data_IF_940669148788
#
_entry.id   IF_940669148788
#
_cell.length_a   1.000
_cell.length_b   1.000
_cell.length_c   1.000
_cell.angle_alpha   90.00
_cell.angle_beta   90.00
_cell.angle_gamma   90.00
#
_symmetry.space_group_name_H-M   'P 1'
#
loop_
_entity.id
_entity.type
_entity.pdbx_description
1 polymer ?
#
# COMPACT_ATOMS: atom_id res chain seq x y z
N UNK A 1 8.07 14.25 3.79
CA UNK A 1 7.07 13.40 4.69
C UNK A 1 7.69 12.24 5.77
N UNK A 2 7.90 12.47 6.87
CA UNK A 2 8.50 10.79 7.45
C UNK A 2 7.33 10.07 8.17
N UNK A 3 7.63 8.86 7.48
CA UNK A 3 6.51 7.69 7.81
C UNK A 3 6.48 7.50 9.40
N UNK A 4 5.61 6.93 10.04
CA UNK A 4 5.17 6.20 11.01
C UNK A 4 6.12 4.87 10.93
N UNK A 5 7.41 4.54 11.55
CA UNK A 5 7.74 3.04 11.73
C UNK A 5 6.72 1.62 12.10
N UNK A 6 7.21 0.69 11.61
CA UNK A 6 6.25 -0.56 11.80
C UNK A 6 5.59 -0.41 12.79
N UNK A 7 6.55 -0.64 14.05
CA UNK A 7 6.17 -0.42 15.52
C UNK A 7 5.44 0.52 16.27
N UNK A 8 5.70 1.45 15.48
CA UNK A 8 4.41 2.90 16.09
C UNK A 8 2.88 2.75 15.44
N UNK A 9 2.95 2.71 13.81
CA UNK A 9 1.71 2.02 13.02
C UNK A 9 1.11 0.88 13.94
N UNK A 10 2.00 -0.43 14.07
CA UNK A 10 1.11 -1.34 14.53
C UNK A 10 0.47 -1.12 16.03
N UNK A 11 1.05 -0.38 16.48
CA UNK A 11 0.50 0.23 17.92
C UNK A 11 -0.86 1.28 17.42
N UNK A 12 -0.87 2.19 16.97
CA UNK A 12 -1.86 3.19 16.41
C UNK A 12 -2.98 2.73 15.73
N UNK A 13 -2.68 1.70 14.83
CA UNK A 13 -3.58 0.62 14.07
C UNK A 13 -4.33 -0.18 15.52
N UNK A 14 -3.55 -0.87 16.14
CA UNK A 14 -4.41 -1.09 17.30
C UNK A 14 -5.43 -0.83 18.36
N UNK A 15 -4.63 1.03 19.05
CA UNK A 15 -5.80 2.02 19.32
C UNK A 15 -6.61 2.29 18.53
N UNK A 16 -6.58 2.56 17.49
CA UNK A 16 -7.90 2.83 16.14
C UNK A 16 -8.60 1.97 16.34
N UNK A 17 -8.33 0.59 16.39
CA UNK A 17 -9.15 -0.58 15.73
C UNK A 17 -10.75 -0.96 17.13
N UNK A 18 -10.38 -0.32 17.79
CA UNK A 18 -11.29 -0.07 19.25
C UNK A 18 -12.28 1.14 19.21
N UNK A 19 -12.32 1.47 18.17
CA UNK A 19 -13.09 3.06 17.91
C UNK A 19 -12.56 4.33 19.11
N UNK A 20 -14.19 4.39 19.87
CA UNK A 20 -14.20 5.75 20.51
C UNK A 20 -13.92 5.33 22.16
N UNK A 21 -14.56 4.23 22.26
CA UNK A 21 -14.15 3.16 23.59
C UNK A 21 -12.73 3.34 23.89
N UNK A 22 -11.86 3.14 22.85
CA UNK A 22 -10.49 3.20 23.11
C UNK A 22 -9.82 2.06 24.04
N UNK A 23 -9.16 1.65 24.14
CA UNK A 23 -8.12 0.06 24.89
C UNK A 23 -7.30 0.82 25.86
N UNK A 24 -7.37 -0.37 27.01
CA UNK A 24 -6.26 -0.35 27.49
C UNK A 24 -5.23 -0.97 27.90
N UNK A 25 -4.03 -0.32 28.31
CA UNK A 25 -2.56 -1.40 28.05
C UNK A 25 -2.84 -2.74 28.33
N UNK A 26 -3.15 -3.18 29.12
CA UNK A 26 -3.18 -4.64 29.83
C UNK A 26 -3.85 -5.54 28.23
N UNK A 27 -5.17 -4.67 28.02
CA UNK A 27 -5.34 -5.68 26.12
C UNK A 27 -4.65 -5.28 25.12
N UNK A 28 -3.36 -4.30 25.01
CA UNK A 28 -2.73 -3.65 24.21
C UNK A 28 -1.25 -4.74 23.86
N UNK A 29 -1.12 -4.98 25.42
CA UNK A 29 0.08 -6.22 25.53
C UNK A 29 -0.42 -7.03 25.10
N UNK A 30 -1.88 -7.75 25.72
CA UNK A 30 -2.42 -9.01 24.94
C UNK A 30 -2.21 -9.15 23.46
N UNK A 31 -2.82 -8.41 22.79
CA UNK A 31 -3.08 -8.32 21.25
C UNK A 31 -1.59 -8.64 20.78
N UNK A 32 -0.97 -7.73 21.38
CA UNK A 32 0.64 -7.47 20.72
C UNK A 32 2.03 -8.14 21.01
N UNK A 33 1.84 -8.77 22.34
CA UNK A 33 2.70 -9.93 22.88
C UNK A 33 3.70 -10.45 21.89
N UNK A 34 3.28 -11.43 21.15
CA UNK A 34 3.50 -11.90 20.18
C UNK A 34 4.92 -11.37 19.19
N UNK A 35 4.83 -10.27 18.98
CA UNK A 35 5.43 -9.38 18.63
C UNK A 35 6.41 -8.27 18.83
N UNK A 36 5.83 -7.73 19.72
CA UNK A 36 6.33 -6.33 21.04
C UNK A 36 6.63 -6.68 22.42
N UNK A 37 7.68 -6.00 22.87
CA UNK A 37 8.01 -6.10 24.56
C UNK A 37 6.56 -5.72 25.10
N UNK A 38 6.38 -5.51 26.37
CA UNK A 38 5.56 -4.81 27.14
C UNK A 38 6.25 -3.75 27.20
N UNK A 39 7.43 -3.47 27.32
CA UNK A 39 7.98 -1.90 27.40
C UNK A 39 8.21 -1.41 26.44
N UNK A 40 8.57 -1.76 25.39
CA UNK A 40 8.34 -1.50 23.78
C UNK A 40 6.68 -0.68 23.35
N UNK A 41 5.64 -1.30 24.13
CA UNK A 41 4.51 -0.97 24.01
C UNK A 41 3.78 0.05 24.43
N UNK A 42 4.52 0.05 25.71
CA UNK A 42 4.14 1.26 26.74
C UNK A 42 4.95 2.77 26.31
N UNK A 43 6.33 2.17 26.05
CA UNK A 43 6.99 3.63 25.31
C UNK A 43 6.62 4.22 23.93
N UNK A 44 6.05 3.65 23.35
CA UNK A 44 5.44 3.34 21.92
C UNK A 44 3.83 4.66 21.78
N UNK A 45 2.78 3.84 23.31
CA UNK A 45 2.29 4.92 23.68
C UNK A 45 2.51 6.07 24.11
N UNK A 46 3.55 6.56 24.95
CA UNK A 46 4.23 7.81 25.39
C UNK A 46 4.23 8.58 24.16
N UNK A 47 5.48 8.09 23.50
CA UNK A 47 5.66 8.53 21.79
C UNK A 47 4.06 8.80 20.86
N UNK A 48 3.61 8.10 21.06
CA UNK A 48 2.12 8.24 20.08
C UNK A 48 1.10 9.72 20.98
N UNK A 49 1.27 9.56 22.32
CA UNK A 49 0.36 10.57 22.84
C UNK A 49 1.15 12.41 22.63
N UNK A 50 2.52 12.07 22.67
CA UNK A 50 2.93 13.64 23.06
C UNK A 50 2.96 13.87 21.38
N UNK A 51 2.86 12.87 20.30
CA UNK A 51 2.72 13.15 19.05
C UNK A 51 1.23 13.37 18.26
N UNK A 52 0.18 13.75 19.82
CA UNK A 52 -0.84 13.50 19.01
C UNK A 52 -1.62 12.75 18.25
N UNK A 53 -1.27 11.72 17.78
CA UNK A 53 -2.26 10.38 17.39
C UNK A 53 -2.89 10.02 18.42
N UNK A 54 -2.72 10.14 19.86
CA UNK A 54 -4.13 9.10 20.88
C UNK A 54 -4.05 10.45 22.08
N UNK A 55 -5.25 9.89 22.11
CA UNK A 55 -5.85 11.09 23.62
C UNK A 55 -6.00 9.58 24.58
N UNK A 56 -5.99 10.44 26.18
CA UNK A 56 -6.06 9.64 27.20
C UNK A 56 -7.27 9.73 27.54
N UNK A 57 -8.56 8.84 28.14
CA UNK A 57 -9.40 8.69 28.90
C UNK A 57 -8.93 8.01 30.34
N UNK A 58 -9.13 8.95 31.57
CA UNK A 58 -9.44 8.57 32.70
C UNK A 58 -10.65 8.51 33.56
N UNK A 59 -11.02 7.44 33.12
CA UNK A 59 -12.23 6.80 34.47
C UNK A 59 -11.41 7.20 35.91
N UNK A 60 -12.30 6.88 36.92
CA UNK A 60 -12.21 6.56 38.13
C UNK A 60 -11.10 5.33 38.50
N UNK A 61 -11.74 3.95 37.48
CA UNK A 61 -10.71 2.78 37.87
C UNK A 61 -10.20 2.69 36.38
N UNK A 62 -9.86 3.13 35.49
CA UNK A 62 -9.31 2.49 34.10
C UNK A 62 -8.53 3.84 33.58
N UNK A 63 -7.64 3.70 32.63
CA UNK A 63 -7.23 4.77 31.70
C UNK A 63 -7.13 3.55 30.37
N UNK A 64 -7.83 4.42 29.40
CA UNK A 64 -8.16 3.99 28.56
C UNK A 64 -6.88 4.99 27.34
N UNK A 65 -6.77 4.58 25.86
CA UNK A 65 -5.72 5.81 25.18
C UNK A 65 -6.87 4.81 23.90
N UNK A 66 -7.29 6.38 23.45
CA UNK A 66 -8.23 6.77 22.09
C UNK A 66 -7.31 7.30 21.22
N UNK A 67 -7.57 6.78 19.41
CA UNK A 67 -7.03 7.54 18.94
C UNK A 67 -7.34 9.13 17.91
N UNK A 68 -6.74 9.70 18.16
CA UNK A 68 -7.24 10.88 18.41
C UNK A 68 -8.55 11.31 16.79
N UNK A 69 -8.97 11.95 16.58
CA UNK A 69 -10.13 12.54 15.68
C UNK A 69 -9.73 11.72 13.80
N UNK A 70 -8.50 12.54 14.14
CA UNK A 70 -7.30 12.70 12.58
C UNK A 70 -6.99 11.23 12.37
N UNK A 71 -6.80 10.94 13.04
CA UNK A 71 -6.33 9.04 12.99
C UNK A 71 -7.50 7.74 12.82
N UNK A 72 -8.87 8.81 13.55
CA UNK A 72 -10.16 7.72 13.07
C UNK A 72 -10.52 8.30 11.75
N UNK A 73 -10.41 9.32 11.39
CA UNK A 73 -10.87 9.32 10.01
C UNK A 73 -9.87 8.71 8.83
N UNK A 74 -8.79 9.03 9.21
CA UNK A 74 -7.31 8.22 8.50
C UNK A 74 -7.97 6.78 8.59
N UNK A 75 -7.73 6.31 9.14
CA UNK A 75 -8.36 4.82 9.54
C UNK A 75 -9.48 4.65 8.36
N UNK A 76 -10.78 5.12 8.64
CA UNK A 76 -12.02 5.22 8.18
C UNK A 76 -11.85 5.00 6.63
N UNK A 77 -10.83 5.91 6.20
CA UNK A 77 -10.68 6.25 4.80
C UNK A 77 -9.75 5.16 4.09
N UNK A 78 -8.72 4.56 5.47
CA UNK A 78 -7.73 3.45 4.45
C UNK A 78 -8.88 2.04 4.61
N UNK A 79 -9.71 1.98 5.46
CA UNK A 79 -10.49 0.75 5.85
C UNK A 79 -11.64 0.74 4.58
N UNK A 80 -11.94 1.80 3.69
CA UNK A 80 -12.73 2.17 2.85
C UNK A 80 -12.00 1.78 1.32
N UNK A 81 -10.66 2.23 1.77
CA UNK A 81 -10.00 1.92 0.33
C UNK A 81 -9.53 0.30 0.48
N UNK A 82 -9.48 -0.50 1.40
CA UNK A 82 -9.52 -1.69 1.91
C UNK A 82 -10.75 -2.69 1.46
N UNK A 83 -11.63 -2.38 1.41
CA UNK A 83 -12.87 -2.81 0.94
C UNK A 83 -12.83 -2.25 -0.14
N UNK A 84 -13.01 -1.36 -0.88
CA UNK A 84 -12.99 -1.06 -2.52
C UNK A 84 -12.39 -2.17 -3.15
N UNK A 85 -10.68 -2.35 -2.83
CA UNK A 85 -9.59 -3.16 -3.34
C UNK A 85 -10.43 -5.03 -3.77
N UNK A 86 -10.85 -5.03 -2.16
CA UNK A 86 -11.43 -6.40 -1.56
C UNK A 86 -12.57 -6.96 -3.04
N UNK A 87 -13.73 -5.87 -3.08
CA UNK A 87 -14.81 -5.82 -4.34
C UNK A 87 -14.30 -6.06 -5.35
N UNK A 88 -13.12 -5.13 -5.46
CA UNK A 88 -12.32 -5.38 -7.41
C UNK A 88 -11.91 -6.69 -6.86
N UNK A 89 -11.24 -7.53 -5.98
CA UNK A 89 -10.37 -8.65 -6.37
C UNK A 89 -11.43 -9.41 -6.32
N UNK A 90 -12.60 -9.62 -6.06
CA UNK A 90 -13.77 -10.46 -5.78
C UNK A 90 -14.14 -10.96 -6.82
N UNK A 91 -14.67 -9.36 -7.50
CA UNK A 91 -15.40 -9.25 -9.01
C UNK A 91 -14.45 -10.03 -9.80
N UNK A 92 -12.69 -9.66 -9.72
CA UNK A 92 -11.53 -9.96 -10.84
C UNK A 92 -11.45 -11.99 -10.80
N UNK A 93 -11.79 -12.81 -9.29
CA UNK A 93 -11.94 -13.66 -9.55
C UNK A 93 -13.20 -14.22 -10.01
N UNK A 94 -14.30 -14.03 -10.18
CA UNK A 94 -15.68 -13.74 -10.88
C UNK A 94 -15.52 -13.98 -12.07
N UNK A 95 -14.38 -13.36 -12.65
CA UNK A 95 -14.44 -13.47 -13.84
C UNK A 95 -13.10 -14.31 -14.84
N UNK A 96 -12.33 -14.80 -13.94
CA UNK A 96 -11.53 -15.91 -14.02
C UNK A 96 -11.97 -17.41 -14.40
N UNK A 97 -13.16 -17.53 -14.35
CA UNK A 97 -13.97 -18.76 -14.55
C UNK A 97 -14.78 -18.75 -15.74
N UNK A 98 -14.62 -17.65 -16.94
CA UNK A 98 -15.35 -17.37 -18.20
C UNK A 98 -14.35 -17.96 -19.03
N UNK A 99 -13.99 -18.69 -19.51
CA UNK A 99 -13.00 -19.29 -21.18
C UNK A 99 -13.21 -18.57 -21.94
N UNK A 100 -13.86 -17.21 -22.72
CA UNK A 100 -13.67 -16.54 -23.94
C UNK A 100 -13.85 -15.16 -23.09
N UNK A 101 -12.65 -14.41 -22.71
CA UNK A 101 -12.67 -13.19 -22.85
C UNK A 101 -11.57 -12.52 -23.87
N UNK A 102 -12.62 -11.42 -24.34
CA UNK A 102 -11.29 -10.45 -25.71
C UNK A 102 -10.61 -9.48 -24.92
N UNK A 103 -9.55 -9.82 -25.55
CA UNK A 103 -8.33 -8.76 -24.83
C UNK A 103 -9.05 -7.51 -24.19
N UNK A 104 -9.88 -6.59 -24.74
CA UNK A 104 -10.59 -5.54 -24.18
C UNK A 104 -10.89 -5.40 -22.92
N UNK A 105 -11.43 -6.66 -22.61
CA UNK A 105 -12.74 -6.84 -20.96
C UNK A 105 -11.49 -6.97 -20.40
N UNK A 106 -10.16 -7.39 -20.35
CA UNK A 106 -8.98 -7.41 -19.47
C UNK A 106 -8.44 -6.16 -19.27
N UNK A 107 -8.41 -5.15 -20.53
CA UNK A 107 -7.56 -3.99 -20.22
C UNK A 107 -8.58 -3.04 -19.53
N UNK A 108 -9.96 -3.32 -19.58
CA UNK A 108 -10.96 -2.16 -18.97
C UNK A 108 -10.84 -2.75 -17.35
N UNK A 109 -10.74 -3.80 -17.22
CA UNK A 109 -10.64 -4.42 -15.89
C UNK A 109 -8.99 -3.81 -14.99
N UNK A 110 -8.16 -4.12 -15.74
CA UNK A 110 -6.92 -3.18 -15.25
C UNK A 110 -6.78 -1.97 -15.28
N UNK A 111 -7.55 -1.08 -15.69
CA UNK A 111 -7.67 0.49 -16.08
C UNK A 111 -8.38 0.68 -14.58
N UNK A 112 -9.62 0.15 -14.26
CA UNK A 112 -10.32 -0.07 -13.11
C UNK A 112 -9.47 0.11 -11.45
N UNK A 113 -8.67 -0.90 -12.11
CA UNK A 113 -7.76 -1.61 -10.69
C UNK A 113 -7.23 -0.58 -10.63
N UNK A 114 -6.35 0.25 -11.67
CA UNK A 114 -5.30 1.23 -11.64
C UNK A 114 -5.83 2.59 -10.83
N UNK A 115 -7.17 2.69 -11.74
CA UNK A 115 -7.97 4.10 -11.12
C UNK A 115 -8.34 4.29 -9.51
N UNK A 116 -8.86 2.64 -8.82
CA UNK A 116 -9.07 2.37 -7.50
C UNK A 116 -7.88 2.51 -6.97
N UNK A 117 -6.35 2.35 -7.23
CA UNK A 117 -4.75 2.06 -6.23
C UNK A 117 -4.68 3.69 -6.67
N UNK A 118 -4.71 4.84 -7.50
CA UNK A 118 -4.64 6.00 -7.69
C UNK A 118 -5.45 6.76 -6.81
N UNK A 119 -6.54 6.34 -7.01
CA UNK A 119 -7.39 7.28 -5.88
C UNK A 119 -7.53 6.91 -4.71
N UNK A 120 -7.28 5.84 -4.48
CA UNK A 120 -6.71 5.45 -2.76
C UNK A 120 -5.68 6.13 -2.16
N UNK A 121 -4.29 6.29 -3.25
CA UNK A 121 -3.30 7.03 -2.57
C UNK A 121 -3.62 8.49 -2.38
N UNK A 122 -4.65 9.11 -3.49
CA UNK A 122 -5.10 10.67 -3.15
C UNK A 122 -5.47 11.01 -2.88
N UNK A 123 -6.52 9.76 -2.15
CA UNK A 123 -7.85 9.71 -0.95
C UNK A 123 -7.36 9.98 0.32
N UNK A 124 -5.66 9.15 1.41
CA UNK A 124 -5.37 8.51 2.03
C UNK A 124 -4.19 10.08 2.19
N UNK A 125 -3.73 10.91 1.35
CA UNK A 125 -2.98 12.11 1.62
C UNK A 125 -3.16 13.39 2.29
N UNK A 126 -4.19 13.07 2.73
CA UNK A 126 -4.92 14.44 3.15
C UNK A 126 -4.88 14.31 4.65
N UNK A 127 -5.30 13.39 5.38
CA UNK A 127 -5.28 13.37 6.55
C UNK A 127 -3.90 12.87 7.53
N UNK A 128 -3.97 11.74 7.90
CA UNK A 128 -2.71 11.01 8.34
C UNK A 128 -1.73 10.19 7.56
N UNK A 129 -1.57 10.62 6.56
CA UNK A 129 -0.39 10.04 5.33
C UNK A 129 0.77 9.33 5.82
N UNK A 130 0.89 9.87 7.00
CA UNK A 130 2.71 9.33 7.97
C UNK A 130 2.30 7.62 8.19
N UNK A 131 0.84 7.74 8.45
CA UNK A 131 0.21 6.21 8.96
C UNK A 131 -0.45 5.62 7.64
N UNK A 132 -1.45 6.22 7.33
CA UNK A 132 -2.26 5.51 6.46
C UNK A 132 -1.69 4.92 4.66
N UNK A 133 -0.71 5.86 3.87
CA UNK A 133 0.15 5.36 2.71
C UNK A 133 0.95 4.26 3.38
N UNK A 134 1.69 3.93 4.12
CA UNK A 134 2.85 2.84 4.20
C UNK A 134 2.06 1.57 4.38
N UNK A 135 0.96 1.85 4.92
CA UNK A 135 -0.25 0.88 5.57
C UNK A 135 -0.65 0.23 3.90
N UNK A 136 -1.45 1.17 3.36
CA UNK A 136 -2.30 0.95 2.00
C UNK A 136 -0.72 0.69 1.22
N UNK A 137 0.51 0.86 1.24
CA UNK A 137 1.75 0.59 0.23
C UNK A 137 2.11 -0.59 0.37
N UNK A 138 1.84 -1.42 1.55
CA UNK A 138 2.28 -2.83 2.07
C UNK A 138 1.39 -4.03 1.32
N UNK A 139 -0.18 -3.25 1.61
CA UNK A 139 -1.21 -3.91 0.64
C UNK A 139 -0.93 -4.15 -1.02
N UNK A 140 -0.58 -2.97 -1.54
CA UNK A 140 -0.19 -2.81 -2.83
C UNK A 140 1.29 -3.68 -3.12
N UNK A 141 2.07 -3.62 -2.42
CA UNK A 141 3.45 -4.54 -2.51
C UNK A 141 3.09 -6.54 -3.25
N UNK A 142 2.04 -6.06 -2.29
CA UNK A 142 1.86 -7.76 -2.18
C UNK A 142 0.71 -8.51 -3.15
N UNK A 143 -0.17 -7.23 -3.16
CA UNK A 143 -1.05 -7.36 -4.75
C UNK A 143 0.11 -6.81 -6.12
N UNK A 144 0.49 -6.46 -6.05
CA UNK A 144 1.27 -6.04 -7.06
C UNK A 144 1.96 -7.21 -7.72
N UNK A 145 2.59 -7.78 -7.04
CA UNK A 145 3.62 -9.20 -6.83
C UNK A 145 2.85 -9.91 -7.74
N UNK A 146 1.45 -10.63 -7.05
CA UNK A 146 0.58 -11.70 -7.15
C UNK A 146 0.05 -11.23 -8.27
N UNK A 147 -0.88 -10.29 -8.63
CA UNK A 147 -1.90 -9.75 -9.25
C UNK A 147 -1.14 -9.08 -10.82
N UNK A 148 -1.00 -7.69 -10.25
CA UNK A 148 -0.93 -6.25 -11.49
C UNK A 148 0.61 -6.49 -12.59
N UNK A 149 1.56 -7.49 -11.45
CA UNK A 149 3.07 -7.49 -12.52
C UNK A 149 1.88 -7.83 -13.83
N UNK A 150 1.73 -9.04 -13.20
CA UNK A 150 0.93 -10.09 -14.53
C UNK A 150 0.29 -9.79 -15.18
N UNK A 151 -1.22 -8.42 -15.26
CA UNK A 151 -1.72 -7.93 -15.47
C UNK A 151 -1.56 -6.68 -16.62
N UNK A 152 -0.65 -5.87 -15.95
CA UNK A 152 0.30 -4.23 -16.54
C UNK A 152 0.72 -5.02 -17.35
N UNK A 153 1.10 -6.04 -17.89
CA UNK A 153 2.24 -6.55 -19.13
C UNK A 153 1.27 -6.91 -20.19
N UNK A 154 -0.04 -7.00 -20.10
CA UNK A 154 -1.41 -7.03 -21.10
C UNK A 154 -1.91 -6.02 -21.71
N UNK A 155 -1.44 -4.50 -20.78
CA UNK A 155 -2.00 -3.48 -21.15
C UNK A 155 -0.44 -2.46 -21.39
N UNK A 156 0.51 -3.04 -21.07
CA UNK A 156 1.81 -1.61 -22.09
C UNK A 156 1.75 -2.22 -23.56
N UNK A 157 1.17 -0.75 -24.15
CA UNK A 157 1.71 -0.63 -25.56
C UNK A 157 2.99 -0.64 -25.47
N UNK A 158 3.55 -0.91 -26.89
CA UNK A 158 5.16 -0.95 -27.47
C UNK A 158 6.14 0.67 -26.36
N UNK A 159 6.37 0.94 -25.87
CA UNK A 159 7.00 1.60 -25.23
C UNK A 159 7.83 2.46 -26.56
N UNK A 160 7.65 3.50 -26.03
CA UNK A 160 7.84 4.94 -26.98
C UNK A 160 9.55 4.63 -27.28
N UNK A 161 10.43 5.19 -28.45
CA UNK A 161 11.56 5.05 -28.79
C UNK A 161 12.31 6.04 -27.72
N UNK A 162 11.32 7.37 -27.48
CA UNK A 162 11.65 8.42 -26.44
C UNK A 162 11.69 7.86 -25.25
N UNK A 163 10.76 7.37 -24.77
CA UNK A 163 10.85 6.46 -23.10
C UNK A 163 11.67 4.97 -23.10
N UNK A 164 12.21 4.74 -23.97
CA UNK A 164 13.29 3.71 -23.93
C UNK A 164 14.40 4.68 -23.76
N UNK A 165 15.08 5.78 -24.65
CA UNK A 165 16.00 6.38 -24.74
C UNK A 165 16.17 6.88 -23.26
N UNK A 166 15.09 7.44 -22.56
CA UNK A 166 15.16 8.08 -21.37
C UNK A 166 15.23 7.00 -20.48
N UNK A 167 14.46 5.66 -20.53
CA UNK A 167 15.00 4.60 -19.57
C UNK A 167 16.67 4.40 -19.65
N UNK A 168 17.32 3.87 -20.57
CA UNK A 168 18.57 3.94 -20.94
C UNK A 168 19.39 4.90 -20.05
N UNK A 169 18.88 6.09 -19.95
CA UNK A 169 19.54 7.31 -19.51
C UNK A 169 19.88 7.43 -17.97
N UNK A 170 18.76 6.89 -17.65
CA UNK A 170 17.73 6.56 -16.17
C UNK A 170 19.08 5.62 -15.65
N UNK A 171 19.08 4.36 -16.36
CA UNK A 171 19.91 2.89 -15.93
C UNK A 171 21.48 3.50 -16.09
N UNK A 172 21.71 4.49 -16.85
CA UNK A 172 23.36 4.88 -17.02
C UNK A 172 23.32 5.75 -15.33
N UNK A 173 22.81 6.78 -15.10
CA UNK A 173 22.64 7.40 -14.26
C UNK A 173 22.76 7.06 -12.67
N UNK A 174 21.79 5.91 -12.58
CA UNK A 174 21.73 5.12 -11.47
C UNK A 174 22.38 3.88 -10.78
N UNK A 175 22.40 3.55 -12.11
CA UNK A 175 22.94 1.87 -12.27
C UNK A 175 24.39 1.76 -12.92
N UNK A 176 24.82 2.42 -13.80
CA UNK A 176 26.27 2.35 -14.61
C UNK A 176 25.98 1.92 -16.03
N UNK A 177 26.91 2.84 -16.62
CA UNK A 177 27.17 2.27 -18.20
C UNK A 177 26.99 0.84 -18.74
N UNK A 178 27.44 0.22 -17.88
CA UNK A 178 27.67 -1.29 -18.31
C UNK A 178 25.62 -2.36 -17.89
N UNK A 179 25.06 -1.50 -16.98
CA UNK A 179 23.74 -2.06 -16.59
C UNK A 179 23.33 -1.45 -18.13
N UNK A 180 22.95 -0.29 -18.33
CA UNK A 180 22.74 0.37 -19.45
C UNK A 180 23.17 -0.36 -20.61
N UNK A 181 24.04 -0.79 -20.73
CA UNK A 181 24.49 -1.41 -22.33
C UNK A 181 23.75 -2.67 -22.46
N UNK A 182 23.88 -3.41 -21.07
CA UNK A 182 23.11 -4.48 -20.72
C UNK A 182 22.00 -4.87 -21.40
N UNK A 183 20.63 -3.57 -20.95
CA UNK A 183 19.37 -3.32 -20.76
C UNK A 183 19.52 -3.07 -22.35
N UNK A 184 20.16 -2.30 -23.12
CA UNK A 184 20.06 -1.82 -24.54
C UNK A 184 20.36 -2.62 -25.89
N UNK A 185 21.46 -4.18 -25.10
CA UNK A 185 21.50 -5.18 -26.24
C UNK A 185 20.26 -6.32 -25.89
N UNK A 186 19.66 -6.11 -24.78
CA UNK A 186 18.36 -6.93 -24.66
C UNK A 186 17.25 -6.80 -25.07
N UNK A 187 17.04 -5.59 -25.00
CA UNK A 187 15.66 -4.42 -26.13
C UNK A 187 16.11 -4.67 -27.30
N UNK A 188 17.44 -4.75 -27.97
CA UNK A 188 17.72 -4.75 -29.50
C UNK A 188 17.17 -6.06 -29.25
N UNK A 189 17.58 -6.91 -29.14
CA UNK A 189 17.20 -8.56 -29.40
C UNK A 189 15.85 -9.17 -29.13
N UNK A 190 14.80 -8.51 -27.96
CA UNK A 190 13.42 -8.26 -28.19
C UNK A 190 12.83 -8.18 -29.41
N UNK A 191 13.25 -6.88 -29.69
CA UNK A 191 13.02 -6.13 -31.23
C UNK A 191 12.83 -7.02 -33.02
N UNK A 192 14.17 -7.56 -32.77
CA UNK A 192 14.47 -8.78 -34.08
C UNK A 192 13.72 -9.66 -33.82
N UNK A 193 12.68 -10.61 -33.18
CA UNK A 193 12.04 -11.72 -32.72
C UNK A 193 10.80 -10.98 -33.08
N UNK A 194 10.38 -10.05 -33.03
CA UNK A 194 9.18 -9.85 -33.27
C UNK A 194 9.29 -9.50 -35.03
N UNK A 195 9.78 -9.09 -35.58
CA UNK A 195 10.10 -9.01 -37.03
C UNK A 195 10.34 -10.03 -37.87
N UNK A 196 10.19 -11.24 -37.22
CA UNK A 196 10.59 -12.38 -38.08
C UNK A 196 8.62 -13.34 -37.78
N UNK A 197 7.91 -12.86 -37.15
CA UNK A 197 7.02 -13.35 -37.37
C UNK A 197 5.89 -12.59 -38.10
#
# INVERSE_FOLDING_TARGET
MEFLDKKHRTVLVAIAKEGYEGVTVDHLILSLSSFLSKDSIIKIIEDLYFSQYITVLRDSNEVRYIASKAVRNAMISLELQRFRLTRFLENLKSLGSSHERKNEEILKIVDKGLRIISTGYLQLLTETPELTIPEYSELMEMLTKEIFSKLVQLTEKETSSEEVEKLLELIKKYRGEKDAETIRNLLSLSSKTQAQQ
#
